data_IF_905615205794
#
_entry.id   IF_905615205794
#
_cell.length_a   1.000
_cell.length_b   1.000
_cell.length_c   1.000
_cell.angle_alpha   90.00
_cell.angle_beta   90.00
_cell.angle_gamma   90.00
#
_symmetry.space_group_name_H-M   'P 1'
#
loop_
_entity.id
_entity.type
_entity.pdbx_description
1 polymer ?
#
# COMPACT_ATOMS: atom_id res chain seq x y z
N UNK A 1 6.01 3.84 -42.37
CA UNK A 1 6.62 3.42 -40.66
C UNK A 1 5.95 2.24 -40.11
N UNK A 2 6.40 1.74 -39.97
CA UNK A 2 5.74 0.16 -39.19
C UNK A 2 5.13 0.47 -38.09
N UNK A 3 3.74 0.14 -37.48
CA UNK A 3 3.38 -0.17 -36.69
C UNK A 3 4.42 -1.01 -35.49
N UNK A 4 4.03 0.09 -34.54
CA UNK A 4 5.62 -0.82 -33.42
C UNK A 4 4.78 -1.74 -32.50
N UNK A 5 5.57 -2.89 -32.60
CA UNK A 5 4.81 -3.66 -31.66
C UNK A 5 4.35 -3.43 -29.94
N UNK A 6 3.21 -3.12 -29.98
CA UNK A 6 2.17 -3.14 -28.91
C UNK A 6 2.70 -4.32 -28.13
N UNK A 7 3.46 -4.54 -27.11
CA UNK A 7 3.57 -5.54 -26.43
C UNK A 7 2.13 -4.47 -25.14
N UNK A 8 1.13 -5.18 -25.30
CA UNK A 8 -0.19 -5.04 -24.52
C UNK A 8 0.48 -4.56 -23.37
N UNK A 9 1.00 -3.65 -22.48
CA UNK A 9 1.26 -3.48 -21.22
C UNK A 9 -0.47 -3.95 -20.07
N UNK A 10 0.21 -5.48 -19.17
CA UNK A 10 -0.51 -6.01 -18.35
C UNK A 10 -1.12 -4.81 -17.56
N UNK A 11 -2.46 -4.57 -18.06
CA UNK A 11 -3.33 -3.81 -16.71
C UNK A 11 -4.38 -4.71 -16.15
N UNK A 12 -3.37 -4.81 -14.46
CA UNK A 12 -4.20 -5.46 -13.27
C UNK A 12 -5.69 -4.47 -13.16
N UNK A 13 -6.11 -3.73 -12.96
CA UNK A 13 -6.74 -2.43 -12.63
C UNK A 13 -8.41 -2.84 -13.82
N UNK A 14 -9.07 -3.09 -13.09
CA UNK A 14 -10.38 -3.27 -14.08
C UNK A 14 -11.00 -1.80 -14.29
N UNK A 15 -11.18 -1.26 -15.68
CA UNK A 15 -11.96 -0.05 -15.70
C UNK A 15 -13.17 0.07 -15.87
N UNK A 16 -13.96 -1.03 -15.75
CA UNK A 16 -15.04 -0.89 -15.62
C UNK A 16 -15.66 -0.55 -14.33
N UNK A 17 -16.55 0.34 -14.18
CA UNK A 17 -17.62 0.79 -13.12
C UNK A 17 -18.95 -0.26 -13.03
N UNK A 18 -18.94 -1.03 -12.05
CA UNK A 18 -19.92 -2.06 -12.02
C UNK A 18 -19.74 -2.49 -10.41
N UNK A 19 -21.27 -2.94 -10.28
CA UNK A 19 -21.29 -3.09 -8.70
C UNK A 19 -20.75 -4.94 -8.70
N UNK A 20 -19.65 -4.67 -7.25
CA UNK A 20 -19.21 -6.16 -7.62
C UNK A 20 -18.84 -6.60 -5.87
N UNK A 21 -20.27 -6.59 -5.13
CA UNK A 21 -20.11 -6.81 -3.18
C UNK A 21 -19.34 -7.88 -3.35
N UNK A 22 -19.72 -9.15 -4.19
CA UNK A 22 -19.30 -10.82 -3.69
C UNK A 22 -17.36 -10.19 -3.38
N UNK A 23 -16.82 -9.45 -4.58
CA UNK A 23 -15.22 -9.56 -4.49
C UNK A 23 -14.82 -8.04 -3.45
N UNK A 24 -15.30 -7.31 -3.25
CA UNK A 24 -15.43 -6.49 -2.45
C UNK A 24 -15.51 -6.95 -1.11
N UNK A 25 -16.23 -7.86 -0.69
CA UNK A 25 -16.48 -8.02 0.61
C UNK A 25 -15.52 -9.41 0.66
N UNK A 26 -15.14 -10.48 -0.40
CA UNK A 26 -13.87 -11.28 0.47
C UNK A 26 -12.17 -10.27 0.31
N UNK A 27 -12.37 -9.12 -0.39
CA UNK A 27 -10.78 -8.95 -0.48
C UNK A 27 -11.06 -7.78 1.06
N UNK A 28 -12.28 -6.91 2.00
CA UNK A 28 -12.59 -6.83 3.03
C UNK A 28 -11.82 -7.47 3.83
N UNK A 29 -12.84 -8.63 4.00
CA UNK A 29 -12.81 -9.69 5.00
C UNK A 29 -11.64 -10.16 4.95
N UNK A 30 -10.60 -10.24 3.98
CA UNK A 30 -9.08 -11.01 4.14
C UNK A 30 -8.00 -10.17 4.78
N UNK A 31 -8.54 -8.36 4.56
CA UNK A 31 -7.77 -7.91 4.51
C UNK A 31 -8.00 -7.65 6.50
N UNK A 32 -8.82 -7.65 6.57
CA UNK A 32 -9.18 -7.77 7.72
C UNK A 32 -8.65 -8.80 9.15
N UNK A 33 -8.88 -10.07 8.78
CA UNK A 33 -7.98 -11.21 8.72
C UNK A 33 -6.95 -11.36 9.04
N UNK A 34 -6.09 -10.22 8.01
CA UNK A 34 -4.50 -10.25 7.87
C UNK A 34 -4.19 -9.49 9.37
N UNK A 35 -5.06 -8.51 9.94
CA UNK A 35 -4.89 -7.96 11.39
C UNK A 35 -4.79 -9.22 12.20
N UNK A 36 -5.85 -9.74 12.12
CA UNK A 36 -5.72 -10.79 13.45
C UNK A 36 -4.64 -11.46 13.14
N UNK A 37 -4.41 -12.27 11.69
CA UNK A 37 -3.04 -13.30 11.21
C UNK A 37 -1.96 -12.12 12.19
N UNK A 38 -1.76 -10.68 11.54
CA UNK A 38 -0.48 -10.30 12.34
C UNK A 38 -0.29 -10.27 14.11
N UNK A 39 -1.42 -9.77 14.60
CA UNK A 39 -1.59 -9.96 16.07
C UNK A 39 -1.03 -11.46 16.47
N UNK A 40 -1.62 -12.79 15.79
CA UNK A 40 -1.13 -14.22 16.32
C UNK A 40 0.57 -13.96 15.57
N UNK A 41 1.20 -13.62 15.08
CA UNK A 41 2.58 -13.58 14.63
C UNK A 41 3.30 -13.13 15.56
N UNK A 42 2.84 -11.66 16.72
CA UNK A 42 3.89 -11.04 17.12
C UNK A 42 3.73 -11.32 18.57
N UNK A 43 1.99 -11.81 18.98
CA UNK A 43 1.59 -11.82 20.09
C UNK A 43 1.64 -13.80 20.86
N UNK A 44 1.31 -14.01 19.69
CA UNK A 44 0.96 -15.80 20.22
C UNK A 44 2.23 -16.95 20.26
N UNK A 45 3.36 -16.06 19.22
CA UNK A 45 4.55 -17.26 19.12
C UNK A 45 4.29 -17.40 17.93
N UNK A 46 3.63 -17.65 17.06
CA UNK A 46 3.58 -18.15 15.43
C UNK A 46 4.31 -18.17 15.39
N UNK A 47 4.71 -16.82 15.00
CA UNK A 47 6.05 -15.86 14.02
C UNK A 47 7.10 -16.37 14.84
N UNK A 48 7.64 -16.11 15.87
CA UNK A 48 8.74 -16.92 16.63
C UNK A 48 9.07 -18.41 16.29
N UNK A 49 7.85 -19.13 16.63
CA UNK A 49 8.02 -20.81 15.77
C UNK A 49 8.29 -21.11 14.29
N UNK A 50 7.65 -20.00 13.54
CA UNK A 50 8.21 -19.72 11.90
C UNK A 50 9.31 -19.63 11.33
N UNK A 51 10.50 -18.34 12.33
CA UNK A 51 11.36 -18.03 12.36
C UNK A 51 12.21 -19.12 12.81
N UNK A 52 11.91 -20.18 13.57
CA UNK A 52 12.76 -21.08 14.39
C UNK A 52 12.98 -22.23 13.30
N UNK A 53 11.52 -23.01 12.26
CA UNK A 53 11.46 -23.48 11.66
C UNK A 53 11.91 -23.18 10.25
N UNK A 54 12.30 -21.68 10.18
CA UNK A 54 13.30 -22.07 8.90
C UNK A 54 14.55 -21.55 8.93
N UNK A 55 14.79 -21.95 10.38
CA UNK A 55 16.49 -22.32 10.62
C UNK A 55 17.09 -20.81 11.42
N UNK A 56 15.83 -19.83 11.20
CA UNK A 56 16.52 -18.32 11.85
C UNK A 56 16.55 -18.56 13.69
N UNK A 57 16.78 -17.28 13.93
CA UNK A 57 16.73 -17.42 15.44
C UNK A 57 16.05 -15.99 16.21
N UNK A 58 15.05 -16.07 16.58
CA UNK A 58 14.21 -15.26 16.87
C UNK A 58 14.71 -14.07 17.97
N UNK A 59 14.73 -12.61 17.84
CA UNK A 59 15.00 -11.89 18.76
C UNK A 59 14.81 -12.23 20.30
N UNK A 60 13.88 -12.98 21.04
CA UNK A 60 12.76 -13.19 22.23
C UNK A 60 12.46 -14.55 21.99
N UNK A 61 12.32 -15.10 23.21
CA UNK A 61 11.50 -15.87 23.62
C UNK A 61 9.83 -16.28 23.59
N UNK A 62 9.35 -16.46 23.82
CA UNK A 62 7.94 -16.35 23.80
C UNK A 62 7.11 -16.26 25.15
N UNK A 63 7.82 -16.14 26.11
CA UNK A 63 7.71 -16.08 27.58
C UNK A 63 7.31 -13.97 27.63
N UNK A 64 8.31 -13.38 26.02
CA UNK A 64 8.64 -12.18 26.84
C UNK A 64 7.48 -11.07 26.25
N UNK A 65 6.41 -12.22 24.95
CA UNK A 65 5.76 -11.42 24.42
C UNK A 65 4.16 -11.07 24.76
N UNK A 66 3.62 -11.77 26.42
CA UNK A 66 2.72 -11.55 26.84
C UNK A 66 2.08 -10.38 27.08
N UNK A 67 0.85 -10.29 25.65
CA UNK A 67 0.15 -8.88 25.83
C UNK A 67 -0.43 -8.45 27.26
N UNK A 68 -0.51 -9.24 28.47
CA UNK A 68 -0.40 -8.52 29.77
C UNK A 68 0.78 -8.30 30.38
N UNK A 69 1.52 -8.06 29.80
CA UNK A 69 3.28 -7.73 30.73
C UNK A 69 3.41 -6.30 29.94
N UNK A 70 2.65 -5.20 30.45
CA UNK A 70 3.27 -3.86 29.39
C UNK A 70 4.36 -3.10 29.93
N UNK A 71 5.30 -4.03 30.51
CA UNK A 71 6.59 -3.48 31.32
C UNK A 71 7.31 -3.58 30.56
N UNK A 72 7.82 -4.68 29.14
CA UNK A 72 9.51 -4.24 28.20
C UNK A 72 9.32 -3.34 26.64
N UNK A 73 9.76 -2.87 26.98
CA UNK A 73 10.14 -1.85 25.53
C UNK A 73 10.17 -2.57 23.77
N UNK A 74 9.92 -3.62 24.12
CA UNK A 74 9.81 -4.51 22.87
C UNK A 74 8.88 -5.02 22.67
N UNK A 75 7.69 -4.59 23.90
CA UNK A 75 6.16 -4.58 23.48
C UNK A 75 5.99 -3.48 22.26
N UNK A 76 6.44 -2.07 22.68
CA UNK A 76 6.02 -1.01 22.15
C UNK A 76 6.77 -1.29 20.71
N UNK A 77 7.79 -1.43 20.05
CA UNK A 77 8.28 -2.06 19.11
C UNK A 77 7.16 -2.91 18.15
N UNK A 78 6.88 -4.05 18.99
CA UNK A 78 6.03 -4.58 18.38
C UNK A 78 4.39 -4.25 18.27
N UNK A 79 4.00 -3.32 19.28
CA UNK A 79 3.15 -2.81 19.36
C UNK A 79 3.53 -2.02 17.69
N UNK A 80 4.01 -0.93 17.61
CA UNK A 80 4.55 -0.06 16.34
C UNK A 80 4.05 -0.97 15.12
N UNK A 81 4.59 -2.22 15.22
CA UNK A 81 4.66 -2.98 13.59
C UNK A 81 3.50 -3.72 13.75
N UNK A 82 2.55 -3.75 14.87
CA UNK A 82 0.92 -3.90 14.54
C UNK A 82 0.28 -2.51 14.13
N UNK A 83 0.32 -1.45 14.75
CA UNK A 83 -0.13 -0.39 14.04
C UNK A 83 0.24 -0.32 13.09
N UNK A 84 1.19 -0.56 12.42
CA UNK A 84 1.61 -0.37 10.74
C UNK A 84 0.42 -1.44 9.93
N UNK A 85 0.52 -2.54 10.22
CA UNK A 85 -0.25 -3.91 9.43
C UNK A 85 -1.84 -3.57 9.52
N UNK A 86 -2.24 -2.40 11.29
CA UNK A 86 -3.82 -2.06 11.17
C UNK A 86 -3.59 -1.34 9.82
N UNK A 87 -2.90 0.22 10.58
CA UNK A 87 -3.40 1.14 9.28
C UNK A 87 -3.01 1.05 7.79
N UNK A 88 -2.22 -0.22 7.17
CA UNK A 88 -2.15 -0.36 6.04
C UNK A 88 -3.44 -1.09 5.30
N UNK A 89 -4.36 -2.14 6.30
CA UNK A 89 -5.51 -2.64 6.16
C UNK A 89 -6.33 -2.02 6.24
N UNK A 90 -6.36 -0.94 7.18
CA UNK A 90 -7.76 -0.28 7.35
C UNK A 90 -7.71 0.73 6.33
N UNK A 91 -6.45 1.33 5.77
CA UNK A 91 -6.22 2.34 4.31
C UNK A 91 -6.89 2.05 3.35
N UNK A 92 -6.62 0.39 3.28
CA UNK A 92 -6.71 -0.45 1.89
C UNK A 92 -8.93 -0.64 1.99
N UNK A 93 -9.25 -1.01 3.10
CA UNK A 93 -10.32 -1.36 3.47
C UNK A 93 -11.67 0.03 2.79
N UNK A 94 -10.88 0.66 3.64
CA UNK A 94 -11.31 2.31 3.12
C UNK A 94 -11.07 2.85 1.87
N UNK A 95 -10.01 2.56 1.34
CA UNK A 95 -10.05 2.41 -0.46
C UNK A 95 -10.99 1.79 -1.32
N UNK A 96 -11.26 0.57 -1.01
CA UNK A 96 -12.38 -0.29 -1.49
C UNK A 96 -13.57 0.13 -1.18
N UNK A 97 -14.01 0.51 -0.03
CA UNK A 97 -15.63 0.97 0.42
C UNK A 97 -16.26 2.44 -0.04
N UNK A 98 -14.81 3.30 0.05
CA UNK A 98 -15.52 4.27 0.01
C UNK A 98 -14.66 5.39 -1.32
N UNK A 99 -13.69 5.27 -1.66
CA UNK A 99 -12.67 5.46 -2.75
C UNK A 99 -12.94 4.83 -4.06
N UNK A 100 -13.17 3.44 -3.99
CA UNK A 100 -12.79 2.48 -5.51
C UNK A 100 -14.39 2.61 -6.19
N UNK A 101 -14.41 3.28 -7.36
CA UNK A 101 -16.10 2.43 -8.16
C UNK A 101 -15.91 1.45 -9.40
N UNK A 102 -14.14 0.74 -9.18
CA UNK A 102 -13.90 -0.12 -9.92
C UNK A 102 -14.89 -1.40 -9.90
N UNK A 103 -14.66 -1.87 -10.61
CA UNK A 103 -15.55 -3.49 -10.09
C UNK A 103 -14.14 -4.21 -10.10
N UNK A 104 -14.51 -5.43 -8.77
CA UNK A 104 -13.27 -5.84 -8.02
C UNK A 104 -14.16 -7.66 -8.61
N UNK A 105 -13.53 -8.17 -8.90
CA UNK A 105 -14.20 -9.92 -9.08
C UNK A 105 -13.63 -10.24 -7.60
N UNK A 106 -14.03 -11.46 -7.60
CA UNK A 106 -13.38 -12.30 -6.51
C UNK A 106 -11.78 -12.87 -6.73
N UNK A 107 -11.62 -13.38 -7.87
CA UNK A 107 -10.02 -13.69 -7.89
C UNK A 107 -8.98 -12.46 -7.58
N UNK A 108 -9.56 -11.30 -8.29
CA UNK A 108 -8.78 -9.84 -7.86
C UNK A 108 -8.82 -9.51 -6.45
N UNK A 109 -10.26 -9.76 -5.58
CA UNK A 109 -10.27 -9.58 -4.38
C UNK A 109 -9.02 -10.28 -3.86
N UNK A 110 -8.99 -11.42 -3.97
CA UNK A 110 -8.56 -13.02 -2.84
C UNK A 110 -7.05 -12.17 -3.65
N UNK A 111 -6.48 -12.20 -4.95
CA UNK A 111 -5.15 -11.89 -4.21
C UNK A 111 -4.54 -11.17 -4.77
N UNK A 112 -5.49 -9.58 -4.31
CA UNK A 112 -4.68 -8.32 -3.96
C UNK A 112 -5.01 -8.23 -2.07
N UNK A 113 -5.50 -9.33 -1.86
CA UNK A 113 -5.83 -8.83 -0.40
C UNK A 113 -4.66 -10.46 0.07
N UNK A 114 -4.22 -11.35 -0.57
CA UNK A 114 -3.30 -12.33 -0.13
C UNK A 114 -1.49 -11.82 -0.37
N UNK A 115 -1.58 -11.07 -1.44
CA UNK A 115 -0.47 -10.36 -1.65
C UNK A 115 -0.41 -9.08 -0.61
N UNK A 116 -0.67 -8.36 -0.42
CA UNK A 116 -0.68 -7.67 0.60
C UNK A 116 -0.29 -8.27 2.26
N UNK A 117 -1.43 -9.84 2.32
CA UNK A 117 -0.95 -10.25 3.32
C UNK A 117 0.56 -11.24 3.84
N UNK A 118 0.93 -11.89 2.05
CA UNK A 118 2.43 -12.32 2.65
C UNK A 118 3.78 -11.00 2.42
N UNK A 119 2.98 -9.67 2.04
CA UNK A 119 4.41 -9.15 2.54
C UNK A 119 4.23 -8.49 3.96
N UNK A 120 3.47 -8.36 4.35
CA UNK A 120 3.08 -8.30 6.41
C UNK A 120 3.45 -8.86 6.83
N UNK A 121 3.13 -10.38 6.62
CA UNK A 121 3.55 -11.72 7.20
C UNK A 121 5.08 -11.69 7.17
N UNK A 122 6.17 -11.76 6.23
CA UNK A 122 7.60 -11.11 5.81
C UNK A 122 7.73 -9.69 6.65
N UNK A 123 7.20 -8.92 6.54
CA UNK A 123 7.47 -7.93 7.70
C UNK A 123 7.47 -8.23 9.39
N UNK A 124 6.77 -8.75 9.23
CA UNK A 124 6.42 -9.37 10.99
C UNK A 124 7.27 -10.30 11.12
N UNK A 125 7.69 -11.42 10.51
CA UNK A 125 8.61 -12.32 10.64
C UNK A 125 10.49 -11.60 10.68
N UNK A 126 10.65 -10.64 9.81
CA UNK A 126 11.72 -9.80 9.61
C UNK A 126 11.82 -9.24 10.87
N UNK A 127 10.76 -8.52 11.32
CA UNK A 127 10.76 -7.97 12.88
C UNK A 127 11.17 -8.80 13.69
N UNK A 128 10.92 -10.00 14.01
CA UNK A 128 11.04 -10.73 14.88
C UNK A 128 12.89 -11.51 14.47
N UNK A 129 12.99 -11.44 13.07
CA UNK A 129 14.37 -12.20 13.32
C UNK A 129 15.54 -11.55 13.97
N UNK A 130 16.69 -12.20 14.57
CA UNK A 130 17.94 -11.35 14.94
C UNK A 130 18.66 -11.27 14.21
N UNK A 131 18.82 -11.56 13.03
CA UNK A 131 19.45 -11.05 11.97
C UNK A 131 19.11 -9.59 11.21
N UNK A 132 17.70 -8.96 11.55
CA UNK A 132 17.11 -8.69 10.32
C UNK A 132 16.24 -7.15 11.37
N UNK A 133 16.11 -7.76 12.53
CA UNK A 133 15.32 -7.20 13.07
C UNK A 133 16.08 -5.69 13.58
N UNK A 134 15.41 -4.72 13.67
CA UNK A 134 16.25 -3.28 14.70
C UNK A 134 16.16 -3.45 15.78
N UNK A 135 15.22 -4.17 16.65
CA UNK A 135 14.90 -4.38 18.06
C UNK A 135 16.42 -5.63 18.51
N UNK A 136 17.01 -6.20 17.71
CA UNK A 136 18.06 -6.79 17.76
C UNK A 136 19.53 -5.88 18.21
N UNK A 137 19.53 -4.49 17.34
CA UNK A 137 20.76 -3.81 17.69
C UNK A 137 20.36 -3.07 18.95
N UNK A 138 20.68 -3.52 19.63
CA UNK A 138 19.97 -2.70 21.18
C UNK A 138 18.98 -1.52 20.87
N UNK A 139 17.91 -1.85 20.68
CA UNK A 139 16.76 -1.00 20.92
C UNK A 139 16.78 -0.90 22.27
N UNK A 140 17.36 0.32 22.84
CA UNK A 140 16.61 0.55 24.46
C UNK A 140 15.58 0.22 24.97
N UNK A 141 14.53 -0.63 25.21
CA UNK A 141 12.91 -0.89 25.23
C UNK A 141 12.38 -0.58 25.65
N UNK A 142 12.68 -0.15 27.54
CA UNK A 142 12.02 -0.11 28.29
C UNK A 142 10.93 1.17 27.77
N UNK A 143 10.64 2.08 26.65
CA UNK A 143 9.24 2.74 26.71
C UNK A 143 9.31 2.93 25.53
N UNK A 144 7.88 3.45 24.68
CA UNK A 144 7.95 4.26 23.42
C UNK A 144 9.25 4.73 23.32
N UNK A 145 9.33 5.85 24.05
CA UNK A 145 10.06 7.04 23.43
C UNK A 145 11.86 6.90 23.19
N UNK A 146 11.46 5.62 23.81
CA UNK A 146 13.22 4.67 23.53
C UNK A 146 13.02 4.30 22.35
N UNK A 147 11.88 4.12 21.89
CA UNK A 147 12.17 2.91 20.64
C UNK A 147 11.89 3.63 19.38
N UNK A 148 11.00 4.99 19.67
CA UNK A 148 10.99 6.15 18.89
C UNK A 148 12.73 6.89 18.37
N UNK A 149 13.65 7.07 19.48
CA UNK A 149 14.99 7.76 19.85
C UNK A 149 16.00 6.43 18.46
N UNK A 150 15.39 5.45 18.01
CA UNK A 150 15.86 4.79 16.88
C UNK A 150 15.57 5.20 15.91
N UNK A 151 16.89 5.95 14.92
CA UNK A 151 16.58 7.17 13.58
C UNK A 151 15.74 5.57 12.66
N UNK A 152 15.70 4.41 12.47
CA UNK A 152 15.19 3.71 11.62
C UNK A 152 13.98 3.30 11.94
N UNK A 153 13.72 3.70 13.42
CA UNK A 153 12.18 3.45 13.63
C UNK A 153 11.55 4.66 13.46
N UNK A 154 11.94 5.76 14.05
CA UNK A 154 11.60 7.29 13.78
C UNK A 154 11.36 7.94 12.60
N UNK A 155 12.48 7.42 11.37
CA UNK A 155 12.23 7.89 10.07
C UNK A 155 11.02 6.59 8.92
N UNK A 156 11.17 5.75 9.15
CA UNK A 156 10.42 4.61 9.24
C UNK A 156 9.09 4.94 9.67
N UNK A 157 8.45 5.49 10.70
CA UNK A 157 7.20 5.57 11.16
C UNK A 157 6.94 6.79 10.60
N UNK A 158 7.69 7.98 10.47
CA UNK A 158 7.23 9.58 9.71
C UNK A 158 6.90 8.94 8.44
N UNK A 159 7.66 8.69 8.07
CA UNK A 159 7.79 8.04 6.19
C UNK A 159 6.51 7.40 6.13
N UNK A 160 6.59 6.44 6.86
CA UNK A 160 4.71 5.29 6.66
C UNK A 160 3.77 6.34 6.88
N UNK A 161 3.63 7.52 7.64
CA UNK A 161 2.41 8.22 8.17
C UNK A 161 2.46 8.90 7.05
N UNK A 162 3.62 9.60 6.68
CA UNK A 162 3.27 11.00 5.59
C UNK A 162 3.18 10.18 4.16
N UNK A 163 3.72 8.90 3.55
CA UNK A 163 3.30 8.63 2.96
C UNK A 163 1.58 7.52 2.76
N UNK A 164 1.61 6.71 3.53
CA UNK A 164 -0.39 6.44 3.68
C UNK A 164 -1.20 7.42 3.65
N UNK A 165 -0.77 8.31 4.66
CA UNK A 165 -1.93 9.92 4.44
C UNK A 165 -2.18 10.76 3.06
N UNK A 166 -0.83 11.02 2.23
CA UNK A 166 -0.83 11.24 1.08
C UNK A 166 -1.51 10.53 -0.42
N UNK A 167 -0.87 9.35 0.10
CA UNK A 167 -1.83 8.06 -1.07
C UNK A 167 -3.66 8.60 -0.42
N UNK A 168 -4.15 8.25 0.79
CA UNK A 168 -5.02 8.28 0.98
C UNK A 168 -5.51 9.84 0.44
N UNK A 169 -5.02 10.55 1.32
CA UNK A 169 -5.14 12.39 0.92
C UNK A 169 -5.58 12.10 -0.98
N UNK A 170 -4.91 12.18 -1.42
CA UNK A 170 -4.45 12.17 -3.09
C UNK A 170 -5.78 11.94 -3.80
N UNK A 171 -6.03 10.15 -3.17
CA UNK A 171 -7.13 9.20 -3.94
C UNK A 171 -8.78 10.11 -3.57
N UNK A 172 -8.76 10.49 -2.08
CA UNK A 172 -9.93 11.14 -1.85
C UNK A 172 -10.23 12.43 -2.46
N UNK A 173 -9.13 13.33 -2.87
CA UNK A 173 -9.35 14.70 -3.55
C UNK A 173 -9.49 14.12 -5.02
N UNK A 174 -8.91 13.27 -5.82
CA UNK A 174 -9.23 12.85 -7.09
C UNK A 174 -10.65 12.22 -6.90
N UNK A 175 -11.47 11.30 -6.36
CA UNK A 175 -12.94 11.13 -6.11
C UNK A 175 -13.84 11.63 -5.86
N UNK A 176 -13.41 12.80 -5.10
CA UNK A 176 -14.23 14.39 -5.24
C UNK A 176 -14.48 15.46 -6.33
N UNK A 177 -13.25 15.75 -6.74
CA UNK A 177 -13.11 16.26 -8.28
C UNK A 177 -14.05 14.92 -9.39
N UNK A 178 -14.01 13.85 -9.42
CA UNK A 178 -14.76 13.17 -10.41
C UNK A 178 -16.19 12.94 -10.05
N UNK A 179 -16.94 13.40 -8.36
CA UNK A 179 -18.15 13.41 -8.17
C UNK A 179 -18.78 14.44 -8.64
N UNK A 180 -18.34 15.79 -9.25
CA UNK A 180 -18.50 16.93 -9.57
C UNK A 180 -18.91 16.78 -11.38
N UNK A 181 -20.47 17.01 -11.53
CA UNK A 181 -20.76 16.70 -13.14
C UNK A 181 -19.66 17.29 -13.95
N UNK A 182 -19.39 18.82 -14.01
CA UNK A 182 -18.89 19.80 -14.54
C UNK A 182 -17.31 19.45 -14.91
N UNK A 183 -16.57 18.61 -14.09
CA UNK A 183 -15.64 17.63 -14.51
C UNK A 183 -15.43 16.54 -15.18
N UNK A 184 -16.66 16.20 -15.82
CA UNK A 184 -16.69 14.97 -16.42
C UNK A 184 -15.68 14.70 -17.55
N UNK A 185 -14.41 13.79 -17.74
CA UNK A 185 -14.20 13.80 -19.05
C UNK A 185 -12.55 14.57 -18.76
N UNK A 186 -13.09 15.46 -17.60
CA UNK A 186 -11.28 16.32 -16.90
C UNK A 186 -10.37 15.53 -16.43
N UNK A 187 -9.04 15.86 -16.84
CA UNK A 187 -7.94 15.33 -16.11
C UNK A 187 -8.00 16.10 -14.45
N UNK A 188 -7.71 15.28 -12.99
CA UNK A 188 -7.13 15.35 -12.17
C UNK A 188 -6.26 16.05 -11.85
N UNK A 189 -5.82 17.98 -11.70
CA UNK A 189 -4.19 17.99 -11.55
C UNK A 189 -4.08 18.78 -10.13
N UNK A 190 -4.71 19.04 -9.26
CA UNK A 190 -5.30 19.65 -8.09
C UNK A 190 -4.64 18.84 -6.96
N UNK A 191 -4.95 19.78 -5.99
CA UNK A 191 -4.65 19.20 -4.50
C UNK A 191 -3.09 18.25 -4.75
N UNK A 192 -3.23 17.52 -4.11
CA UNK A 192 -1.54 16.82 -4.18
C UNK A 192 -1.13 16.26 -5.32
N UNK A 193 -1.46 16.26 -6.45
CA UNK A 193 -1.59 16.36 -8.33
C UNK A 193 -0.68 17.36 -8.77
N UNK A 194 -1.14 18.20 -7.95
CA UNK A 194 -0.20 19.28 -8.58
C UNK A 194 1.66 19.33 -8.04
N UNK A 195 1.64 18.39 -7.33
CA UNK A 195 3.16 18.23 -6.85
C UNK A 195 3.68 17.12 -7.99
N UNK A 196 2.95 16.18 -8.16
CA UNK A 196 3.14 15.02 -9.19
C UNK A 196 2.14 14.41 -9.65
N UNK A 197 1.91 13.91 -10.82
CA UNK A 197 1.17 13.81 -11.69
C UNK A 197 0.46 12.44 -10.86
N UNK A 198 1.87 11.28 -10.68
CA UNK A 198 0.73 9.92 -9.68
C UNK A 198 2.10 9.95 -8.31
N UNK A 199 1.18 11.23 -7.98
CA UNK A 199 1.66 11.08 -6.43
C UNK A 199 1.19 10.39 -5.53
N UNK A 200 -0.06 9.42 -5.39
CA UNK A 200 -0.36 8.37 -5.26
C UNK A 200 0.55 7.17 -5.12
N UNK A 201 0.94 6.70 -6.44
CA UNK A 201 1.95 6.10 -6.38
C UNK A 201 3.64 6.18 -5.89
N UNK A 202 3.85 7.08 -6.04
CA UNK A 202 4.98 7.81 -4.89
C UNK A 202 4.44 7.45 -3.48
N UNK A 203 3.50 8.02 -2.57
CA UNK A 203 3.18 7.87 -1.91
C UNK A 203 2.83 6.12 -1.29
N UNK A 204 2.57 5.66 -2.09
CA UNK A 204 2.53 3.89 -1.51
C UNK A 204 3.69 3.32 -2.23
N UNK A 205 4.18 3.51 -2.71
CA UNK A 205 5.96 3.06 -2.57
C UNK A 205 6.70 3.76 -1.38
N UNK A 206 6.52 4.59 -0.72
CA UNK A 206 7.18 5.51 0.40
C UNK A 206 6.60 4.92 1.55
N UNK A 207 5.30 4.51 1.84
CA UNK A 207 5.01 3.87 2.66
C UNK A 207 5.16 2.58 2.89
N UNK A 208 5.05 1.75 2.00
CA UNK A 208 5.60 0.46 1.84
C UNK A 208 7.34 0.10 2.25
N UNK A 209 7.77 1.00 1.36
CA UNK A 209 9.32 0.83 1.76
C UNK A 209 9.87 1.07 3.09
N UNK A 210 9.20 2.15 3.74
CA UNK A 210 9.24 2.29 5.48
C UNK A 210 8.68 1.35 6.17
N UNK A 211 7.04 0.78 6.14
CA UNK A 211 6.96 -0.10 7.06
C UNK A 211 8.18 -1.54 6.85
N UNK A 212 8.71 -1.67 5.64
CA UNK A 212 9.92 -2.69 5.60
C UNK A 212 10.98 -2.13 5.95
N UNK A 213 11.26 -1.01 5.78
CA UNK A 213 12.42 -0.48 6.76
C UNK A 213 12.53 -0.78 8.23
N UNK A 214 11.28 0.03 8.77
CA UNK A 214 11.21 -0.64 10.31
C UNK A 214 10.87 -2.23 11.01
N UNK A 215 10.79 -3.00 9.86
CA UNK A 215 10.70 -4.34 10.29
C UNK A 215 11.88 -5.35 9.75
N UNK A 216 12.02 -4.79 8.87
CA UNK A 216 13.91 -5.94 8.38
C UNK A 216 15.08 -5.07 8.26
N UNK A 217 15.19 -3.57 8.65
CA UNK A 217 15.86 -2.80 8.19
C UNK A 217 16.51 -1.95 6.89
N UNK A 218 17.45 -1.56 6.49
CA UNK A 218 17.54 -0.91 5.47
C UNK A 218 17.52 -1.26 4.48
N UNK A 219 17.75 -2.68 3.85
CA UNK A 219 18.22 -3.80 3.08
C UNK A 219 16.67 -4.12 2.58
N UNK A 220 15.77 -4.69 3.46
CA UNK A 220 14.66 -5.19 3.28
C UNK A 220 13.62 -3.77 3.12
N UNK A 221 13.75 -2.17 3.38
CA UNK A 221 13.19 -1.22 3.16
C UNK A 221 13.49 -0.70 1.70
N UNK A 222 15.04 -1.00 1.09
CA UNK A 222 15.10 -0.47 0.01
C UNK A 222 14.48 -1.65 -1.08
N UNK A 223 14.48 -2.83 -1.08
CA UNK A 223 14.04 -3.53 -1.72
C UNK A 223 12.81 -3.41 -2.05
N UNK A 224 11.74 -3.63 -0.82
CA UNK A 224 10.72 -3.49 -0.83
C UNK A 224 10.11 -1.95 -1.89
N UNK A 225 10.91 -1.04 -1.43
CA UNK A 225 10.49 0.14 -2.18
C UNK A 225 10.82 0.34 -3.90
N UNK A 226 12.06 -0.32 -3.96
CA UNK A 226 12.65 -0.83 -5.17
C UNK A 226 11.66 -1.32 -6.21
N UNK A 227 11.35 -2.59 -5.40
CA UNK A 227 10.28 -3.31 -6.11
C UNK A 227 9.27 -2.78 -6.32
N UNK A 228 8.76 -1.89 -5.66
CA UNK A 228 7.01 -1.20 -6.05
C UNK A 228 7.38 -0.03 -6.64
N UNK A 229 8.46 0.80 -6.74
CA UNK A 229 9.03 1.95 -7.75
C UNK A 229 9.30 1.32 -9.09
N UNK A 230 9.81 0.17 -9.34
CA UNK A 230 10.31 -0.48 -10.45
C UNK A 230 8.67 -0.59 -11.14
N UNK A 231 7.71 -1.67 -10.68
CA UNK A 231 6.82 -1.84 -10.89
C UNK A 231 6.10 -0.96 -11.13
N UNK A 232 5.27 0.17 -10.89
CA UNK A 232 4.88 1.64 -10.84
C UNK A 232 6.12 1.98 -11.68
N UNK A 233 6.83 2.29 -12.34
CA UNK A 233 7.52 3.21 -13.27
C UNK A 233 7.77 2.68 -14.57
N UNK A 234 7.65 1.05 -14.67
CA UNK A 234 7.76 0.02 -15.40
C UNK A 234 6.32 -0.49 -16.40
N UNK A 235 5.21 -0.49 -15.13
CA UNK A 235 3.77 -0.93 -15.79
C UNK A 235 2.45 0.19 -15.40
N UNK A 236 2.69 0.53 -14.16
CA UNK A 236 1.50 1.29 -14.05
C UNK A 236 1.53 2.56 -14.26
N UNK A 237 2.72 3.68 -14.54
CA UNK A 237 2.75 4.88 -15.13
C UNK A 237 1.89 4.69 -16.70
N UNK A 238 3.26 3.65 -17.32
CA UNK A 238 2.64 3.46 -18.51
C UNK A 238 1.49 3.02 -19.19
N UNK A 239 1.04 2.43 -18.23
CA UNK A 239 -0.40 2.34 -18.38
C UNK A 239 -1.61 3.20 -18.19
N UNK A 240 -1.29 4.15 -17.13
CA UNK A 240 -2.06 5.14 -16.82
C UNK A 240 -1.98 6.23 -18.07
N UNK A 241 -0.60 6.50 -18.54
CA UNK A 241 -0.85 7.54 -19.77
C UNK A 241 -1.18 6.66 -20.41
N UNK A 242 -1.34 5.50 -21.30
CA UNK A 242 -1.80 5.17 -22.17
C UNK A 242 -3.08 5.20 -22.30
N UNK A 243 -3.72 4.88 -21.21
CA UNK A 243 -5.10 5.40 -21.28
C UNK A 243 -5.57 6.78 -21.11
N UNK A 244 -4.74 7.84 -20.20
CA UNK A 244 -5.16 8.86 -20.52
C UNK A 244 -5.16 9.58 -21.46
N UNK A 245 -4.07 9.08 -22.69
CA UNK A 245 -4.31 9.78 -24.02
C UNK A 245 -5.10 9.37 -24.86
N UNK A 246 -5.68 8.07 -24.71
CA UNK A 246 -7.00 7.58 -25.62
C UNK A 246 -8.02 8.52 -25.37
N UNK A 247 -8.00 8.70 -23.79
CA UNK A 247 -9.38 9.39 -23.02
C UNK A 247 -9.45 11.24 -23.91
N UNK A 248 -8.10 11.46 -23.66
CA UNK A 248 -8.04 13.32 -24.52
C UNK A 248 -8.35 13.13 -26.05
N UNK A 249 -7.44 12.16 -26.55
CA UNK A 249 -7.57 12.22 -28.07
C UNK A 249 -9.30 11.94 -28.42
N UNK A 250 -10.30 11.21 -27.98
CA UNK A 250 -11.61 10.76 -28.30
C UNK A 250 -12.29 12.03 -27.56
N UNK A 251 -12.10 12.67 -26.10
CA UNK A 251 -13.21 13.78 -26.13
C UNK A 251 -12.36 14.92 -27.01
N UNK A 252 -11.39 15.00 -27.91
CA UNK A 252 -10.90 15.96 -28.87
C UNK A 252 -11.19 15.85 -30.27
N UNK A 253 -11.82 14.34 -30.55
CA UNK A 253 -12.39 14.21 -31.87
C UNK A 253 -13.93 14.52 -31.31
N UNK A 254 -14.41 14.65 -30.36
CA UNK A 254 -15.80 14.65 -30.28
C UNK A 254 -16.48 15.68 -30.32
N UNK A 255 -15.21 17.06 -29.31
CA UNK A 255 -15.29 18.41 -29.63
C UNK A 255 -15.20 18.85 -31.41
N UNK A 256 -14.22 18.24 -32.05
CA UNK A 256 -14.04 18.92 -33.61
C UNK A 256 -15.21 18.27 -34.25
N UNK A 257 -15.45 16.96 -34.03
CA UNK A 257 -17.50 16.55 -34.62
C UNK A 257 -18.15 17.81 -34.52
N UNK A 258 -18.83 18.12 -33.04
CA UNK A 258 -19.50 18.87 -32.60
C UNK A 258 -19.58 20.36 -33.21
N UNK A 259 -18.04 20.77 -33.20
CA UNK A 259 -18.00 21.87 -33.77
C UNK A 259 -18.19 22.24 -35.38
N UNK A 260 -17.53 20.75 -35.80
CA UNK A 260 -17.85 21.31 -37.75
C UNK A 260 -19.36 20.94 -37.60
N UNK A 261 -20.17 20.28 -37.15
CA UNK A 261 -21.79 19.82 -36.90
C UNK A 261 -22.33 21.23 -36.94
N UNK A 262 -22.21 22.18 -35.95
CA UNK A 262 -22.48 23.82 -35.37
C UNK A 262 -22.47 24.53 -37.07
N UNK A 263 -21.53 24.07 -37.68
CA UNK A 263 -21.24 25.55 -38.57
C UNK A 263 -22.32 24.86 -39.88
N UNK A 264 -23.31 24.44 -39.76
CA UNK A 264 -24.19 23.91 -41.06
C UNK A 264 -25.78 24.39 -40.65
N UNK A 265 -26.06 24.71 -39.28
CA UNK A 265 -27.25 25.49 -38.92
C UNK A 265 -26.62 27.07 -38.51
#
# INVERSE_FOLDING_TARGET
MAPGNNSQLRDNVSRTKASSPIGRLIFVGLRAADVFWQYNLLYRGWGIQLVEKLGGRAVQSYQVLNPLNITTGLQSYYGLVTLLSIGSSLKQIVHIIWVSEQAMDVGSGFTIALFNTIFNTINALLSLWALTSPAASGLDSKSLLATLSSPVVSVGLAAYTIGLLAEATSEFQRKAFKQDPNNKGKPYGGGLFSLATNINYGAYTTWRGAYALMCGGIIWGATTFGFFFYDFATRGVPVLHEYMSQRVSIARQSLVFMIANHKFD
#
